data_IF_585164788570
#
_entry.id   IF_585164788570
#
_cell.length_a   1.000
_cell.length_b   1.000
_cell.length_c   1.000
_cell.angle_alpha   90.00
_cell.angle_beta   90.00
_cell.angle_gamma   90.00
#
_symmetry.space_group_name_H-M   'P 1'
#
loop_
_entity.id
_entity.type
_entity.pdbx_description
1 polymer ?
#
# COMPACT_ATOMS: atom_id res chain seq x y z
N UNK A 1 -23.51 4.82 16.82
CA UNK A 1 -23.54 5.75 15.55
C UNK A 1 -23.63 4.97 14.28
N UNK A 2 -24.73 5.50 14.08
CA UNK A 2 -26.16 4.56 13.37
C UNK A 2 -25.86 4.88 12.04
N UNK A 3 -26.00 3.84 11.04
CA UNK A 3 -25.98 4.20 9.44
C UNK A 3 -26.81 5.13 9.21
N UNK A 4 -27.82 5.00 9.76
CA UNK A 4 -29.32 5.92 9.59
C UNK A 4 -29.36 7.23 9.62
N UNK A 5 -28.34 7.50 10.56
CA UNK A 5 -27.77 8.75 10.57
C UNK A 5 -26.47 9.35 9.55
N UNK A 6 -26.11 8.61 9.02
CA UNK A 6 -25.25 8.92 7.85
C UNK A 6 -25.95 8.87 6.71
N UNK A 7 -26.70 8.33 6.50
CA UNK A 7 -27.75 7.98 4.86
C UNK A 7 -28.43 9.46 5.15
N UNK A 8 -28.96 9.80 6.44
CA UNK A 8 -30.18 11.18 6.49
C UNK A 8 -29.07 11.86 6.42
N UNK A 9 -27.70 12.28 6.96
CA UNK A 9 -26.87 13.62 6.63
C UNK A 9 -26.30 13.89 5.12
N UNK A 10 -26.76 12.81 4.19
CA UNK A 10 -26.69 13.44 3.13
C UNK A 10 -27.86 13.27 2.20
N UNK A 11 -28.95 13.12 2.83
CA UNK A 11 -30.38 12.99 2.03
C UNK A 11 -30.58 11.61 1.24
N UNK A 12 -30.16 10.75 1.86
CA UNK A 12 -30.63 9.28 1.20
C UNK A 12 -31.75 9.09 1.05
N UNK A 13 -33.02 9.01 0.37
CA UNK A 13 -34.53 8.68 0.79
C UNK A 13 -34.33 7.03 1.36
N UNK A 14 -33.92 6.49 1.41
CA UNK A 14 -33.50 4.90 1.63
C UNK A 14 -32.42 4.90 2.51
N UNK A 15 -32.41 3.57 3.77
CA UNK A 15 -31.13 3.20 4.07
C UNK A 15 -30.68 2.23 3.09
N UNK A 16 -29.49 1.71 2.38
CA UNK A 16 -29.07 0.83 2.02
C UNK A 16 -29.12 -0.21 3.30
N UNK A 17 -29.43 -1.27 2.40
CA UNK A 17 -29.40 -2.88 2.71
C UNK A 17 -27.87 -3.34 2.93
N UNK A 18 -27.85 -3.48 4.61
CA UNK A 18 -26.07 -3.40 4.84
C UNK A 18 -25.78 -5.08 5.46
N UNK A 19 -25.18 -5.81 5.80
CA UNK A 19 -24.84 -6.63 6.62
C UNK A 19 -23.18 -6.75 7.71
N UNK A 20 -22.99 -6.92 8.75
CA UNK A 20 -22.04 -7.06 9.63
C UNK A 20 -22.02 -8.39 10.26
N UNK A 21 -20.36 -8.26 9.57
CA UNK A 21 -20.00 -9.14 9.65
C UNK A 21 -18.48 -9.46 10.27
N UNK A 22 -17.99 -10.26 11.11
CA UNK A 22 -16.49 -10.35 12.00
C UNK A 22 -15.71 -11.27 10.75
N UNK A 23 -14.85 -10.37 10.49
CA UNK A 23 -14.02 -10.65 9.53
C UNK A 23 -12.48 -11.36 10.27
N UNK A 24 -11.61 -12.09 9.91
CA UNK A 24 -10.68 -12.85 10.55
C UNK A 24 -9.56 -12.00 10.79
N UNK A 25 -9.03 -12.51 11.65
CA UNK A 25 -7.94 -11.73 12.55
C UNK A 25 -6.95 -11.84 11.40
N UNK A 26 -6.37 -10.75 10.88
CA UNK A 26 -4.89 -10.75 9.75
C UNK A 26 -3.68 -9.55 10.36
N UNK A 27 -2.79 -10.46 10.19
CA UNK A 27 -1.39 -9.49 9.91
C UNK A 27 -1.01 -8.43 9.20
N UNK A 28 -2.01 -7.76 9.66
CA UNK A 28 -2.03 -6.36 8.21
C UNK A 28 -0.49 -5.75 7.59
N UNK A 29 0.67 -5.85 8.63
CA UNK A 29 1.67 -4.90 8.70
C UNK A 29 2.13 -5.66 7.96
N UNK A 30 2.24 -7.70 8.47
CA UNK A 30 3.59 -8.31 7.49
C UNK A 30 2.69 -8.88 5.72
N UNK A 31 1.45 -8.45 5.69
CA UNK A 31 0.36 -8.46 4.51
C UNK A 31 1.07 -7.41 3.48
N UNK A 32 1.23 -6.47 4.30
CA UNK A 32 1.27 -5.01 3.58
C UNK A 32 2.95 -5.18 3.34
N UNK A 33 4.00 -5.41 4.01
CA UNK A 33 5.24 -5.87 3.81
C UNK A 33 5.62 -6.52 2.70
N UNK A 34 4.57 -7.67 2.61
CA UNK A 34 4.95 -8.74 0.99
C UNK A 34 4.71 -8.07 -0.24
N UNK A 35 3.72 -7.25 0.02
CA UNK A 35 3.12 -6.40 -1.18
C UNK A 35 4.64 -6.11 -2.31
N UNK A 36 5.41 -5.29 -0.95
CA UNK A 36 6.03 -4.46 -1.76
C UNK A 36 7.53 -5.73 -2.51
N UNK A 37 7.86 -5.23 -3.53
CA UNK A 37 9.12 -5.65 -4.41
C UNK A 37 10.35 -4.86 -4.65
N UNK A 38 10.90 -5.37 -4.56
CA UNK A 38 12.45 -4.05 -5.48
C UNK A 38 12.53 -3.88 -6.73
N UNK A 39 12.14 -2.82 -6.97
CA UNK A 39 11.99 -1.98 -8.32
C UNK A 39 12.88 -1.45 -9.19
N UNK A 40 13.45 -1.74 -10.05
CA UNK A 40 14.49 -1.38 -11.26
C UNK A 40 13.05 -0.02 -12.16
N UNK A 41 14.09 1.60 -11.68
CA UNK A 41 13.66 2.28 -12.16
C UNK A 41 14.53 3.00 -13.54
N UNK A 42 15.33 2.76 -13.11
CA UNK A 42 16.66 2.83 -14.10
C UNK A 42 17.40 2.06 -14.79
N UNK A 43 17.91 2.44 -15.56
CA UNK A 43 19.20 0.97 -15.96
C UNK A 43 20.53 1.06 -14.82
N UNK A 44 20.28 0.17 -14.03
CA UNK A 44 21.55 -0.50 -12.57
C UNK A 44 20.77 0.37 -11.72
N UNK A 45 19.98 1.28 -11.40
CA UNK A 45 19.06 2.00 -10.21
C UNK A 45 17.89 1.21 -9.59
N UNK A 46 18.04 0.78 -8.30
CA UNK A 46 17.05 0.06 -7.71
C UNK A 46 16.22 0.92 -6.49
N UNK A 47 14.98 0.47 -5.98
CA UNK A 47 14.37 1.34 -5.51
C UNK A 47 13.88 0.02 -4.64
N UNK A 48 14.43 -0.39 -3.26
CA UNK A 48 14.69 -1.56 -2.18
C UNK A 48 13.69 -1.85 -1.08
N UNK A 49 12.77 -2.01 -0.82
CA UNK A 49 12.42 -2.41 0.72
C UNK A 49 12.78 -2.85 1.68
N UNK A 50 13.30 -2.12 2.56
CA UNK A 50 14.07 -2.58 3.83
C UNK A 50 14.26 -3.58 4.35
N UNK A 51 13.07 -4.59 4.40
CA UNK A 51 12.54 -5.90 4.77
C UNK A 51 13.40 -6.66 3.67
N UNK A 52 14.15 -6.14 2.03
CA UNK A 52 13.68 -7.26 1.00
C UNK A 52 15.56 -7.38 1.09
N UNK A 53 16.20 -8.15 0.22
CA UNK A 53 17.76 -8.06 -0.03
C UNK A 53 17.70 -7.41 -1.99
N UNK A 54 18.60 -6.60 -2.10
CA UNK A 54 18.87 -6.15 -3.47
C UNK A 54 19.06 -6.98 -4.33
N UNK A 55 18.04 -7.55 -5.67
CA UNK A 55 18.33 -8.46 -6.80
C UNK A 55 19.71 -8.44 -7.19
N UNK A 56 20.51 -6.69 -7.55
CA UNK A 56 21.60 -7.01 -7.87
C UNK A 56 22.77 -5.59 -6.62
N UNK A 57 23.45 -6.67 -5.97
CA UNK A 57 24.41 -6.07 -5.27
C UNK A 57 25.22 -5.21 -5.91
N UNK A 58 25.77 -5.11 -7.04
CA UNK A 58 26.54 -4.23 -7.57
C UNK A 58 25.91 -3.05 -8.30
N UNK A 59 24.42 -2.64 -8.13
CA UNK A 59 23.82 -1.98 -8.88
C UNK A 59 23.70 -0.71 -7.99
N UNK A 60 23.19 0.19 -8.02
CA UNK A 60 22.55 2.12 -7.40
C UNK A 60 21.30 0.94 -6.35
N UNK A 61 21.39 0.92 -4.88
CA UNK A 61 20.43 0.37 -4.53
C UNK A 61 19.70 1.49 -3.26
N UNK A 62 18.59 1.97 -3.43
CA UNK A 62 18.07 3.03 -2.79
C UNK A 62 17.48 2.68 -1.94
N UNK A 63 17.67 2.60 -0.56
CA UNK A 63 16.89 1.59 0.38
C UNK A 63 16.16 2.27 1.24
N UNK A 64 14.80 1.92 1.21
CA UNK A 64 13.62 2.74 1.77
C UNK A 64 12.49 2.33 2.79
N UNK A 65 12.09 2.81 3.29
CA UNK A 65 10.48 2.03 4.15
C UNK A 65 9.28 2.83 3.42
N UNK A 66 8.89 1.74 2.59
CA UNK A 66 7.74 2.19 1.79
C UNK A 66 6.48 2.47 2.82
N UNK A 67 6.14 2.71 3.79
CA UNK A 67 5.44 2.86 4.89
C UNK A 67 5.78 4.60 5.27
N UNK A 68 6.93 5.28 5.27
CA UNK A 68 7.45 6.16 5.59
C UNK A 68 7.90 7.06 4.35
N UNK A 69 8.65 6.31 3.28
CA UNK A 69 8.57 7.10 1.83
C UNK A 69 7.69 7.20 1.06
N UNK A 70 8.02 8.49 0.10
CA UNK A 70 7.26 8.62 -1.02
C UNK A 70 8.58 8.34 -2.28
N UNK A 71 8.36 7.40 -3.15
CA UNK A 71 9.12 7.11 -4.15
C UNK A 71 9.52 6.28 -4.37
N UNK A 72 8.42 4.95 -4.12
CA UNK A 72 8.79 3.06 -4.06
C UNK A 72 9.19 2.75 -5.35
N UNK A 73 8.74 3.58 -6.41
CA UNK A 73 9.29 3.47 -8.03
C UNK A 73 8.44 2.14 -8.11
N UNK A 74 6.82 2.39 -7.89
CA UNK A 74 5.97 1.62 -8.28
C UNK A 74 4.68 2.55 -9.15
N UNK A 75 5.27 3.90 -8.99
CA UNK A 75 4.29 5.07 -9.45
C UNK A 75 5.17 5.45 -10.84
N UNK A 76 4.71 5.97 -12.08
CA UNK A 76 5.78 6.41 -13.17
C UNK A 76 6.47 7.26 -13.25
N UNK A 77 6.03 8.28 -12.20
CA UNK A 77 6.48 9.89 -11.77
C UNK A 77 7.85 9.62 -11.53
N UNK A 78 8.47 8.11 -10.63
CA UNK A 78 9.67 7.86 -10.16
C UNK A 78 10.44 6.73 -11.04
N UNK A 79 10.15 6.24 -12.26
CA UNK A 79 10.93 6.16 -12.95
C UNK A 79 11.18 6.90 -14.54
N UNK A 80 12.21 6.79 -14.84
CA UNK A 80 13.14 7.54 -15.67
C UNK A 80 13.43 7.31 -16.99
#
# INVERSE_FOLDING_TARGET
>A
MCISQAANSIGLKEIPNFQVEMGEETEWITKNQESFQPVEIAERLWIVPEWTSPPVAEAVNIILNPGLAFGTGEHPTTKL
#
